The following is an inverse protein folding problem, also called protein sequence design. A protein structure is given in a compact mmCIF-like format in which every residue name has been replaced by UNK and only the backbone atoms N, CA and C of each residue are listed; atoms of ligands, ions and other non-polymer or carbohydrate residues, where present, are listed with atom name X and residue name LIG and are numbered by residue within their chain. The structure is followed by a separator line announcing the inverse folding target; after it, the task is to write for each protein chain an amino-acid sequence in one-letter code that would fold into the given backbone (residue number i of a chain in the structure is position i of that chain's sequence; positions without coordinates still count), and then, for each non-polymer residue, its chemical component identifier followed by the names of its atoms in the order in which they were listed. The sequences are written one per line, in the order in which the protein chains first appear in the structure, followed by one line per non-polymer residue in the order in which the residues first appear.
data_IF_610218248142
#
_entry.id   IF_610218248142
#
_cell.length_a   1.000
_cell.length_b   1.000
_cell.length_c   1.000
_cell.angle_alpha   90.00
_cell.angle_beta   90.00
_cell.angle_gamma   90.00
#
_symmetry.space_group_name_H-M   'P 1'
#
loop_
_entity.id
_entity.type
_entity.pdbx_description
1 polymer ?
#
# COMPACT_ATOMS: atom_id res chain seq x y z
N UNK A 1 13.57 -12.89 12.11
CA UNK A 1 13.63 -12.97 11.01
C UNK A 1 13.45 -11.15 10.33
N UNK A 2 14.04 -10.69 9.50
CA UNK A 2 13.84 -9.72 8.90
C UNK A 2 12.33 -10.17 7.86
N UNK A 3 11.41 -8.71 8.04
CA UNK A 3 9.95 -9.05 7.43
C UNK A 3 10.33 -8.68 5.47
N UNK A 4 9.89 -9.28 4.90
CA UNK A 4 9.59 -8.74 3.73
C UNK A 4 9.74 -7.21 3.26
N UNK A 5 8.99 -6.50 4.04
CA UNK A 5 8.90 -4.98 4.00
C UNK A 5 10.31 -4.44 4.38
N UNK A 6 10.69 -4.92 5.80
CA UNK A 6 12.21 -4.96 5.88
C UNK A 6 12.98 -4.98 5.06
N UNK A 7 13.41 -5.92 4.26
CA UNK A 7 13.83 -6.53 2.89
C UNK A 7 13.73 -5.88 2.39
N UNK A 8 13.34 -5.11 1.44
CA UNK A 8 12.70 -4.29 0.55
C UNK A 8 13.30 -2.35 0.93
N UNK A 9 12.90 -2.84 2.03
CA UNK A 9 13.29 -1.21 2.43
C UNK A 9 14.74 -0.55 2.52
N UNK A 10 15.49 -2.02 3.37
CA UNK A 10 17.02 -2.43 2.73
C UNK A 10 17.71 -1.91 1.63
N UNK A 11 16.83 -2.60 0.53
CA UNK A 11 17.38 -2.81 -0.74
C UNK A 11 17.38 -1.30 -1.16
N UNK A 12 16.58 -0.60 -1.15
CA UNK A 12 16.23 0.62 -1.50
C UNK A 12 17.12 1.59 -0.60
N UNK A 13 17.57 1.39 0.76
CA UNK A 13 18.28 2.08 1.31
C UNK A 13 19.65 2.24 1.78
N UNK A 14 20.27 1.24 1.53
CA UNK A 14 21.65 0.03 1.44
C UNK A 14 22.68 0.86 0.98
N UNK A 15 22.15 1.61 -0.44
CA UNK A 15 23.44 2.41 -1.22
C UNK A 15 23.18 3.98 -1.29
N UNK A 16 21.97 4.38 -0.05
CA UNK A 16 22.22 5.82 0.31
C UNK A 16 22.62 6.27 1.39
N UNK A 17 22.91 7.27 1.46
CA UNK A 17 23.39 7.80 2.76
C UNK A 17 22.81 7.82 3.59
N UNK A 18 21.82 7.32 4.12
CA UNK A 18 20.87 7.26 5.12
C UNK A 18 21.42 5.39 5.68
N UNK A 19 21.75 4.80 4.79
CA UNK A 19 22.32 3.59 5.41
C UNK A 19 23.47 3.17 5.59
N UNK A 20 24.18 4.48 5.76
CA UNK A 20 26.11 4.14 6.38
C UNK A 20 25.91 4.73 7.46
N UNK A 21 26.50 3.78 8.50
CA UNK A 21 26.88 4.04 9.59
C UNK A 21 27.91 5.34 9.90
N UNK A 22 28.37 5.86 9.04
CA UNK A 22 29.11 6.70 8.95
C UNK A 22 29.01 8.12 9.93
N UNK A 23 28.01 7.94 9.04
CA UNK A 23 27.07 9.35 9.65
C UNK A 23 26.68 9.47 10.78
N UNK A 24 26.44 8.04 11.41
CA UNK A 24 26.04 8.53 12.72
C UNK A 24 27.45 8.78 13.67
N UNK A 25 28.47 8.25 13.06
CA UNK A 25 29.52 8.76 13.67
C UNK A 25 30.22 9.85 14.00
N UNK A 26 29.87 10.84 12.53
CA UNK A 26 29.60 12.24 12.08
C UNK A 26 29.26 13.05 13.38
N UNK A 27 27.75 12.76 13.02
CA UNK A 27 26.68 13.46 14.37
C UNK A 27 27.36 13.14 15.88
N UNK A 28 27.93 11.94 16.25
CA UNK A 28 27.68 12.01 17.23
C UNK A 28 29.76 12.58 17.50
N UNK A 29 30.06 12.62 16.73
CA UNK A 29 31.36 13.56 17.22
C UNK A 29 31.33 14.99 16.86
N UNK A 30 29.97 15.64 16.21
CA UNK A 30 29.97 16.80 16.08
C UNK A 30 29.09 17.47 17.29
N UNK A 31 28.43 16.64 17.99
CA UNK A 31 27.70 16.33 19.40
C UNK A 31 28.80 17.07 20.26
N UNK A 32 29.84 15.86 20.23
CA UNK A 32 30.48 16.24 21.47
C UNK A 32 31.31 17.20 21.26
N UNK A 33 32.05 17.86 20.10
CA UNK A 33 32.16 19.27 19.88
C UNK A 33 31.00 20.19 20.04
N UNK A 34 30.20 20.40 19.71
CA UNK A 34 29.14 21.28 20.61
C UNK A 34 29.24 21.28 22.61
N UNK A 35 29.64 20.30 22.65
CA UNK A 35 29.21 19.93 24.62
C UNK A 35 31.20 20.62 24.52
N UNK A 36 31.92 20.40 24.10
CA UNK A 36 33.26 21.05 24.47
C UNK A 36 33.48 22.79 23.69
N UNK A 37 32.31 23.55 23.42
CA UNK A 37 32.44 24.18 22.80
C UNK A 37 32.61 24.74 21.13
N UNK A 38 33.57 24.03 21.03
CA UNK A 38 33.98 23.88 19.60
C UNK A 38 33.20 24.27 18.29
N UNK A 39 31.95 24.09 18.06
CA UNK A 39 30.64 23.51 17.24
C UNK A 39 29.70 24.26 17.52
N UNK A 40 28.57 25.47 17.36
CA UNK A 40 27.47 25.99 17.40
C UNK A 40 26.56 24.65 17.31
N UNK A 41 25.14 24.75 18.19
CA UNK A 41 24.06 24.07 17.96
C UNK A 41 23.69 24.68 16.45
N UNK A 42 23.56 25.57 16.39
CA UNK A 42 22.97 26.31 15.17
C UNK A 42 23.43 26.29 13.59
N UNK A 43 24.79 25.79 14.03
CA UNK A 43 25.33 25.15 12.66
C UNK A 43 25.03 23.76 12.57
N UNK A 44 25.02 23.18 13.65
CA UNK A 44 24.27 21.40 13.47
C UNK A 44 23.14 21.28 13.07
N UNK A 45 22.49 22.27 13.67
CA UNK A 45 20.81 21.73 13.10
C UNK A 45 20.47 22.05 11.69
N UNK A 46 21.48 23.13 11.01
CA UNK A 46 21.45 23.67 9.79
C UNK A 46 21.91 21.94 8.62
N UNK A 47 22.87 21.83 9.50
CA UNK A 47 23.31 20.62 8.36
C UNK A 47 22.81 19.08 8.59
N UNK A 48 21.73 18.81 10.28
CA UNK A 48 20.56 18.26 9.40
C UNK A 48 19.28 18.44 9.37
N UNK A 49 19.34 19.58 9.03
CA UNK A 49 18.47 20.21 8.06
C UNK A 49 18.58 19.78 6.58
N UNK A 50 20.03 20.16 6.34
CA UNK A 50 20.17 20.04 4.60
C UNK A 50 20.57 18.57 4.46
N UNK A 51 20.61 17.96 4.96
CA UNK A 51 20.67 16.52 5.10
C UNK A 51 19.21 15.90 4.94
N UNK A 52 18.56 16.37 6.01
CA UNK A 52 16.98 16.03 5.56
C UNK A 52 16.32 16.17 4.18
N UNK A 53 16.38 17.07 3.52
CA UNK A 53 15.82 18.01 2.47
C UNK A 53 16.97 17.15 1.46
N UNK A 54 18.27 16.77 1.70
CA UNK A 54 18.75 16.13 0.44
C UNK A 54 18.66 14.83 0.75
N UNK A 55 18.31 13.77 1.22
CA UNK A 55 17.67 12.59 1.62
C UNK A 55 16.28 12.67 0.66
N UNK A 56 15.41 13.58 1.52
CA UNK A 56 14.13 13.24 0.73
C UNK A 56 13.72 13.43 -0.55
N UNK A 57 14.79 14.44 -1.26
CA UNK A 57 14.93 14.84 -2.76
C UNK A 57 15.62 13.77 -3.43
N UNK A 58 16.16 12.75 -2.59
CA UNK A 58 17.04 11.80 -3.22
C UNK A 58 16.15 10.35 -3.45
N UNK A 59 15.30 10.49 -2.11
CA UNK A 59 13.90 9.00 -2.48
C UNK A 59 12.70 9.90 -3.05
N UNK A 60 12.84 11.13 -3.25
CA UNK A 60 11.40 11.25 -4.11
C UNK A 60 11.75 11.20 -5.77
N UNK A 61 13.22 11.42 -6.43
CA UNK A 61 13.72 11.53 -7.27
C UNK A 61 13.96 9.60 -7.90
N UNK A 62 14.16 9.23 -6.67
CA UNK A 62 14.35 7.49 -6.95
C UNK A 62 13.20 6.99 -7.57
N UNK A 63 13.35 6.23 -8.69
CA UNK A 63 11.75 5.07 -9.32
C UNK A 63 12.46 3.92 -8.60
N UNK A 64 11.56 3.80 -7.24
CA UNK A 64 11.35 2.79 -6.10
C UNK A 64 10.51 1.42 -6.78
N UNK A 65 11.40 0.98 -7.07
CA UNK A 65 10.50 -0.39 -8.23
C UNK A 65 10.23 -0.93 -7.02
N UNK A 66 9.05 -1.26 -6.22
CA UNK A 66 8.87 -1.98 -4.99
C UNK A 66 8.41 -3.44 -5.82
N UNK A 67 9.09 -4.66 -5.07
CA UNK A 67 8.66 -5.68 -5.26
C UNK A 67 7.44 -6.02 -5.72
N UNK A 68 6.99 -6.15 -6.85
CA UNK A 68 5.72 -6.65 -7.36
C UNK A 68 5.45 -8.28 -7.09
N UNK A 69 4.14 -8.40 -6.22
CA UNK A 69 3.77 -9.03 -5.78
C UNK A 69 3.06 -10.06 -7.08
N UNK A 70 4.23 -11.25 -7.74
CA UNK A 70 3.33 -11.69 -9.22
C UNK A 70 2.43 -13.00 -7.81
N UNK A 71 1.47 -13.32 -8.03
CA UNK A 71 1.21 -14.03 -8.06
C UNK A 71 0.43 -15.35 -9.01
N UNK A 72 0.69 -16.48 -8.92
CA UNK A 72 0.23 -17.93 -9.47
C UNK A 72 -1.67 -17.58 -9.94
N UNK A 73 -2.47 -16.71 -9.76
CA UNK A 73 -3.44 -16.48 -9.98
C UNK A 73 -3.53 -15.75 -11.20
N UNK A 74 -4.75 -16.69 -12.11
CA UNK A 74 -4.70 -15.99 -13.38
C UNK A 74 -5.77 -14.86 -13.49
N UNK A 75 -5.33 -13.92 -14.56
CA UNK A 75 -6.32 -12.77 -14.47
C UNK A 75 -7.80 -13.56 -15.03
N UNK A 76 -8.92 -13.21 -14.93
CA UNK A 76 -10.29 -13.46 -14.83
C UNK A 76 -10.81 -13.44 -16.06
N UNK A 77 -10.15 -12.28 -16.64
CA UNK A 77 -10.71 -11.48 -17.84
C UNK A 77 -9.78 -12.42 -19.17
N UNK A 78 -8.98 -12.42 -19.36
CA UNK A 78 -8.23 -12.75 -20.44
C UNK A 78 -7.93 -14.22 -20.30
N UNK A 79 -7.60 -14.86 -18.89
CA UNK A 79 -6.98 -16.20 -18.47
C UNK A 79 -5.76 -16.51 -18.90
N UNK A 80 -4.84 -15.52 -19.18
CA UNK A 80 -3.54 -16.05 -19.89
C UNK A 80 -2.74 -14.95 -18.98
N UNK A 81 -2.71 -13.78 -18.17
CA UNK A 81 -1.83 -13.45 -17.40
C UNK A 81 -1.85 -13.69 -16.57
N UNK A 82 -0.94 -13.30 -15.22
CA UNK A 82 -1.35 -13.85 -13.86
C UNK A 82 -1.57 -12.23 -12.76
N UNK A 83 -1.77 -11.84 -12.21
CA UNK A 83 -2.45 -10.97 -11.37
C UNK A 83 -0.92 -10.34 -10.32
N UNK A 84 -1.13 -9.27 -10.54
CA UNK A 84 0.25 -8.53 -9.91
C UNK A 84 -0.23 -7.44 -8.66
N UNK A 85 -0.14 -7.75 -7.38
CA UNK A 85 -0.53 -6.73 -6.57
C UNK A 85 0.48 -5.55 -6.28
N UNK A 86 -0.33 -4.18 -6.49
CA UNK A 86 0.31 -3.49 -6.00
C UNK A 86 -0.57 -2.35 -4.77
N UNK A 87 0.44 -1.64 -4.29
CA UNK A 87 0.07 -1.11 -3.07
C UNK A 87 -2.18 -0.21 -3.20
N UNK A 88 -2.13 -0.26 -4.74
CA UNK A 88 -3.57 0.54 -4.69
C UNK A 88 -4.55 -0.37 -5.46
N UNK A 89 -3.79 -1.12 -6.54
CA UNK A 89 -4.60 -2.11 -7.17
C UNK A 89 -3.86 -3.64 -7.72
N UNK A 90 -4.64 -4.67 -7.92
CA UNK A 90 -4.48 -5.93 -8.39
C UNK A 90 -4.47 -5.50 -10.35
N UNK A 91 -3.53 -5.82 -10.91
CA UNK A 91 -3.38 -5.59 -12.51
C UNK A 91 -3.26 -7.11 -12.94
N UNK A 92 -3.76 -7.05 -14.40
CA UNK A 92 -3.20 -7.94 -15.26
C UNK A 92 -1.47 -8.38 -15.70
N UNK A 93 -1.03 -8.59 -15.73
CA UNK A 93 0.52 -8.99 -15.89
C UNK A 93 0.31 -8.68 -17.59
N UNK A 94 -0.78 -9.28 -18.29
CA UNK A 94 -0.75 -9.35 -20.05
C UNK A 94 -1.34 -7.52 -20.08
N UNK A 95 -0.21 -6.84 -20.72
CA UNK A 95 -0.22 -5.50 -21.54
C UNK A 95 -1.63 -5.43 -22.22
N UNK A 96 -1.68 -5.92 -23.08
CA UNK A 96 -3.26 -6.00 -23.98
C UNK A 96 -4.25 -6.30 -23.61
N UNK A 97 -4.16 -7.19 -22.10
CA UNK A 97 -5.24 -6.48 -21.77
C UNK A 97 -6.21 -6.19 -20.71
N UNK A 98 -4.96 -5.22 -20.04
CA UNK A 98 -5.34 -4.19 -19.50
C UNK A 98 -6.47 -4.13 -18.14
N UNK A 99 -6.67 -5.13 -17.49
CA UNK A 99 -7.28 -5.40 -16.50
C UNK A 99 -6.94 -4.66 -14.83
N UNK A 100 -7.88 -4.12 -14.12
CA UNK A 100 -7.56 -3.57 -12.87
C UNK A 100 -8.54 -3.83 -12.45
N UNK A 101 -7.81 -4.33 -10.75
CA UNK A 101 -8.81 -4.36 -9.82
C UNK A 101 -8.55 -3.38 -8.87
N UNK A 102 -9.23 -2.46 -8.32
CA UNK A 102 -8.76 -1.44 -7.09
C UNK A 102 -8.98 -1.71 -5.76
N UNK A 103 -8.08 -1.77 -5.08
CA UNK A 103 -7.89 -1.92 -3.46
C UNK A 103 -8.73 -1.28 -2.59
N UNK A 104 -9.00 0.64 -3.22
CA UNK A 104 -9.95 0.50 -2.54
C UNK A 104 -11.51 1.04 -3.13
N UNK A 105 -12.48 0.26 -2.57
CA UNK A 105 -13.68 0.48 -3.04
C UNK A 105 -15.16 1.02 -1.77
N UNK A 106 -15.18 2.13 -2.48
CA UNK A 106 -16.60 3.26 -1.59
C UNK A 106 -15.51 3.40 0.30
N UNK A 107 -14.62 3.75 0.45
CA UNK A 107 -13.34 4.37 1.61
C UNK A 107 -13.10 3.17 2.04
N UNK A 108 -13.37 1.58 1.53
CA UNK A 108 -12.95 0.27 2.49
C UNK A 108 -11.69 0.17 1.34
N UNK A 109 -10.22 0.09 2.33
CA UNK A 109 -9.38 -1.07 1.57
C UNK A 109 -9.56 -2.11 1.52
N UNK A 110 -9.36 -3.21 0.47
CA UNK A 110 -9.66 -4.30 0.61
C UNK A 110 -8.21 -5.06 0.71
N UNK A 111 -8.30 -6.28 1.37
CA UNK A 111 -7.06 -7.18 1.96
C UNK A 111 -6.45 -7.67 0.33
N UNK A 112 -5.23 -8.51 0.17
CA UNK A 112 -5.01 -8.84 -0.75
C UNK A 112 -5.31 -10.72 -1.09
N UNK A 113 -6.18 -10.95 0.32
CA UNK A 113 -7.01 -12.04 0.63
C UNK A 113 -8.39 -12.02 -0.56
N UNK A 114 -8.88 -10.88 0.29
CA UNK A 114 -9.87 -10.43 -0.84
C UNK A 114 -10.41 -9.86 -1.90
N UNK A 115 -9.09 -9.46 -2.85
CA UNK A 115 -8.87 -9.27 -4.04
C UNK A 115 -8.50 -10.67 -4.59
N UNK A 116 -8.07 -11.59 -4.39
CA UNK A 116 -7.64 -12.95 -4.96
C UNK A 116 -9.45 -13.64 -4.47
N UNK A 117 -9.81 -13.24 -3.60
CA UNK A 117 -11.30 -14.23 -3.61
C UNK A 117 -12.26 -13.70 -4.94
N UNK A 118 -12.25 -12.04 -5.11
CA UNK A 118 -12.88 -11.40 -6.19
C UNK A 118 -12.43 -12.25 -7.52
N UNK A 119 -11.02 -12.22 -7.64
CA UNK A 119 -10.51 -12.42 -8.83
C UNK A 119 -10.65 -13.96 -9.50
N UNK A 120 -10.70 -14.85 -8.66
CA UNK A 120 -10.71 -16.19 -8.66
C UNK A 120 -12.28 -17.05 -8.09
N UNK A 121 -13.15 -16.39 -7.83
CA UNK A 121 -14.37 -16.70 -7.43
C UNK A 121 -15.42 -16.06 -8.01
N UNK A 122 -14.97 -14.82 -8.85
CA UNK A 122 -16.05 -14.19 -9.23
C UNK A 122 -17.01 -12.61 -7.89
N UNK A 123 -16.78 -13.72 -6.39
CA UNK A 123 -16.94 -12.61 -5.79
C UNK A 123 -16.71 -13.19 -3.84
N UNK A 124 -16.61 -12.26 -3.30
CA UNK A 124 -16.34 -12.27 -2.18
C UNK A 124 -17.43 -12.63 -1.05
N UNK A 125 -16.77 -12.99 0.13
CA UNK A 125 -17.89 -12.82 1.35
C UNK A 125 -18.59 -11.28 1.30
N UNK A 126 -19.34 -11.33 2.60
CA UNK A 126 -19.43 -9.82 3.18
C UNK A 126 -18.33 -8.64 3.62
N UNK A 127 -18.44 -8.10 3.40
CA UNK A 127 -17.28 -7.37 3.79
C UNK A 127 -17.96 -5.63 4.50
N UNK A 128 -17.58 -5.69 5.89
CA UNK A 128 -18.11 -4.66 6.39
C UNK A 128 -17.29 -3.18 6.75
N UNK A 129 -18.00 -1.80 6.68
CA UNK A 129 -17.43 -0.86 6.66
C UNK A 129 -16.63 -0.15 5.27
N UNK A 130 -18.00 -0.52 4.24
CA UNK A 130 -18.00 0.37 3.18
C UNK A 130 -18.76 2.09 3.68
N UNK A 131 -18.14 2.55 3.18
CA UNK A 131 -18.83 3.82 3.17
C UNK A 131 -19.94 4.66 1.72
N UNK A 132 -20.79 5.12 1.94
CA UNK A 132 -21.77 5.37 1.06
C UNK A 132 -21.33 6.90 0.15
N UNK A 133 -21.55 7.78 -0.27
CA UNK A 133 -21.45 8.73 -1.00
C UNK A 133 -22.13 9.68 0.30
N UNK A 134 -23.03 9.40 1.23
CA UNK A 134 -23.94 9.87 2.08
C UNK A 134 -23.53 10.13 3.09
N UNK A 135 -22.03 8.93 3.20
CA UNK A 135 -21.12 9.49 4.57
C UNK A 135 -21.93 8.28 5.73
N UNK A 136 -22.89 7.35 5.71
CA UNK A 136 -23.36 6.48 6.16
C UNK A 136 -22.34 5.00 5.64
N UNK A 137 -22.31 4.59 6.99
CA UNK A 137 -21.55 2.70 6.92
C UNK A 137 -22.07 1.56 6.71
N UNK A 138 -21.87 1.03 5.24
CA UNK A 138 -22.85 -0.30 4.99
C UNK A 138 -22.16 -1.32 4.85
N UNK A 139 -22.68 -2.19 4.65
CA UNK A 139 -21.95 -3.83 4.44
C UNK A 139 -22.47 -4.43 3.07
N UNK A 140 -21.39 -5.50 2.55
CA UNK A 140 -22.01 -5.71 0.99
C UNK A 140 -20.79 -6.58 0.73
N UNK A 141 -21.15 -7.96 0.01
CA UNK A 141 -20.35 -8.44 -0.71
C UNK A 141 -20.03 -7.66 -2.20
N UNK A 142 -18.96 -8.21 -2.53
CA UNK A 142 -18.15 -7.39 -4.17
C UNK A 142 -18.64 -8.80 -5.01
N UNK A 143 -18.70 -8.34 -6.28
CA UNK A 143 -19.35 -9.51 -7.48
C UNK A 143 -18.63 -8.68 -8.42
N UNK A 144 -17.71 -9.45 -9.47
CA UNK A 144 -17.40 -9.21 -11.02
C UNK A 144 -18.41 -9.39 -11.81
N UNK A 145 -19.27 -7.66 -12.44
CA UNK A 145 -19.77 -8.49 -13.83
C UNK A 145 -19.42 -8.99 -14.93
N UNK A 146 -20.30 -9.33 -16.14
CA UNK A 146 -20.31 -9.39 -17.18
C UNK A 146 -18.73 -8.58 -17.86
N UNK A 147 -18.66 -7.69 -17.13
CA UNK A 147 -17.55 -6.63 -18.41
C UNK A 147 -16.38 -6.54 -16.84
N UNK A 148 -16.19 -7.53 -15.71
CA UNK A 148 -15.21 -7.47 -15.04
C UNK A 148 -14.94 -6.26 -14.41
N UNK A 149 -15.85 -5.99 -13.83
CA UNK A 149 -16.45 -4.40 -13.12
C UNK A 149 -16.69 -5.26 -11.54
N UNK A 150 -16.11 -4.30 -10.59
CA UNK A 150 -16.60 -4.59 -8.85
C UNK A 150 -17.56 -4.01 -9.16
N UNK A 151 -19.39 -4.58 -8.67
CA UNK A 151 -20.22 -4.47 -8.22
C UNK A 151 -20.90 -4.58 -6.71
N UNK A 152 -21.50 -4.16 -6.19
CA UNK A 152 -22.15 -4.74 -4.80
C UNK A 152 -23.34 -5.18 -4.69
N UNK A 153 -23.38 -6.41 -3.90
CA UNK A 153 -24.28 -7.21 -3.73
C UNK A 153 -24.94 -7.23 -2.16
N UNK A 154 -26.44 -6.68 -1.69
CA UNK A 154 -26.47 -6.66 -0.69
C UNK A 154 -27.12 -7.61 -0.15
N UNK A 155 -26.79 -8.20 1.36
CA UNK A 155 -27.24 -9.22 1.44
C UNK A 155 -29.15 -8.57 1.99
N UNK A 156 -29.38 -10.10 1.68
CA UNK A 156 -31.25 -10.05 1.71
C UNK A 156 -31.86 -9.56 3.35
N UNK A 157 -32.24 -8.51 3.56
CA UNK A 157 -32.88 -7.62 4.80
C UNK A 157 -33.59 -9.07 5.09
N UNK A 158 -33.63 -9.40 6.12
CA UNK A 158 -34.78 -10.36 6.58
C UNK A 158 -35.48 -9.17 7.49
N UNK A 159 -36.38 -9.42 6.63
CA UNK A 159 -38.00 -8.67 7.33
C UNK A 159 -38.32 -9.45 8.64
N UNK A 160 -37.64 -8.26 9.93
CA UNK A 160 -38.10 -8.77 11.21
C UNK A 160 -39.57 -8.33 11.05
N UNK A 161 -40.69 -9.60 11.32
CA UNK A 161 -41.85 -9.08 11.32
C UNK A 161 -41.90 -8.28 12.58
N UNK A 162 -41.78 -7.17 12.68
CA UNK A 162 -42.40 -7.00 14.34
C UNK A 162 -44.01 -7.00 14.58
N UNK A 163 -44.55 -7.60 15.08
CA UNK A 163 -45.95 -8.22 14.89
C UNK A 163 -46.26 -7.01 15.84
N UNK A 164 -47.02 -6.00 16.16
CA UNK A 164 -47.67 -5.00 16.74
C UNK A 164 -48.75 -6.08 17.46
N UNK A 165 -49.02 -6.46 18.72
CA UNK A 165 -49.83 -6.53 19.48
C UNK A 165 -50.48 -5.06 20.36
#
# INVERSE_FOLDING_TARGET
MPTEKGLVLYSIVKEMKIGNAEMTGQWEADLAKIERGEMKEKDFRKDIESYATQITDELLSSKILFPQRRSDILCPKCGKGSLVFYPRCAKCSDADCGWTLFRTVAGKSLTDEQLTRLAVNGETDIIKGFTSKAGKRFEASLLLDGDFKTVFVFPERKKTGKSRR
#
